data_IF_396416557849
#
_entry.id   IF_396416557849
#
_cell.length_a   1.000
_cell.length_b   1.000
_cell.length_c   1.000
_cell.angle_alpha   90.00
_cell.angle_beta   90.00
_cell.angle_gamma   90.00
#
_symmetry.space_group_name_H-M   'P 1'
#
loop_
_entity.id
_entity.type
_entity.pdbx_description
1 polymer ?
#
# COMPACT_ATOMS: atom_id res chain seq x y z
N UNK A 1 11.01 15.81 -40.15
CA UNK A 1 11.74 14.55 -40.25
C UNK A 1 11.47 13.65 -38.65
N UNK A 2 10.24 12.97 -38.77
CA UNK A 2 10.54 12.18 -37.41
C UNK A 2 11.14 11.26 -36.69
N UNK A 3 11.72 11.40 -36.17
CA UNK A 3 13.01 9.77 -35.46
C UNK A 3 11.96 9.22 -34.45
N UNK A 4 11.56 8.16 -35.08
CA UNK A 4 10.69 6.94 -34.05
C UNK A 4 11.42 6.51 -33.11
N UNK A 5 10.57 6.70 -31.87
CA UNK A 5 11.47 5.57 -31.02
C UNK A 5 11.40 4.12 -31.03
N UNK A 6 12.15 4.16 -31.58
CA UNK A 6 12.35 2.62 -32.38
C UNK A 6 12.97 1.45 -31.07
N UNK A 7 11.60 0.95 -30.79
CA UNK A 7 12.04 0.27 -29.75
C UNK A 7 12.50 -1.34 -30.49
N UNK A 8 13.60 -1.89 -29.73
CA UNK A 8 14.05 -3.49 -29.73
C UNK A 8 13.98 -4.68 -29.48
N UNK A 9 13.11 -5.40 -30.04
CA UNK A 9 13.15 -7.00 -29.17
C UNK A 9 14.31 -7.46 -29.35
N UNK A 10 15.17 -8.42 -28.71
CA UNK A 10 15.83 -9.13 -28.74
C UNK A 10 15.28 -10.02 -28.00
N UNK A 11 15.98 -11.43 -28.49
CA UNK A 11 15.61 -12.70 -27.83
C UNK A 11 16.85 -13.35 -27.48
N UNK A 12 17.80 -13.92 -26.58
CA UNK A 12 19.06 -14.99 -26.35
C UNK A 12 18.55 -15.80 -25.46
N UNK A 13 19.89 -16.73 -24.75
CA UNK A 13 19.81 -17.74 -24.14
C UNK A 13 18.86 -17.86 -22.55
N UNK A 14 19.73 -16.28 -22.34
CA UNK A 14 19.57 -15.63 -20.97
C UNK A 14 19.10 -14.67 -20.84
N UNK A 15 18.53 -13.30 -20.19
CA UNK A 15 18.11 -12.11 -19.84
C UNK A 15 19.10 -11.23 -20.31
N UNK A 16 20.30 -11.67 -19.33
CA UNK A 16 21.72 -10.76 -19.28
C UNK A 16 22.35 -10.92 -20.30
N UNK A 17 22.48 -12.06 -21.74
CA UNK A 17 22.65 -11.71 -23.20
C UNK A 17 21.76 -11.34 -23.97
N UNK A 18 20.32 -11.20 -23.37
CA UNK A 18 19.93 -10.19 -24.52
C UNK A 18 19.72 -8.83 -24.29
N UNK A 19 19.98 -8.64 -23.11
CA UNK A 19 20.16 -7.24 -22.67
C UNK A 19 21.28 -6.71 -23.33
N UNK A 20 22.66 -7.10 -23.04
CA UNK A 20 24.06 -6.89 -23.57
C UNK A 20 24.04 -6.80 -25.46
N UNK A 21 23.27 -8.09 -26.22
CA UNK A 21 23.18 -7.99 -27.34
C UNK A 21 22.44 -6.41 -27.86
N UNK A 22 20.95 -5.85 -27.06
CA UNK A 22 20.19 -5.37 -27.59
C UNK A 22 21.12 -3.51 -27.20
N UNK A 23 22.26 -3.82 -26.26
CA UNK A 23 22.39 -2.47 -26.02
C UNK A 23 23.64 -2.31 -27.26
N UNK A 24 24.82 -3.73 -27.55
CA UNK A 24 25.31 -3.28 -28.63
C UNK A 24 24.79 -2.83 -30.20
N UNK A 25 23.26 -3.20 -29.89
CA UNK A 25 23.17 -2.91 -31.33
C UNK A 25 22.24 -1.65 -31.42
N UNK A 26 21.63 -1.04 -29.96
CA UNK A 26 21.57 0.29 -30.10
C UNK A 26 22.72 1.39 -29.54
N UNK A 27 23.61 1.31 -29.88
CA UNK A 27 24.73 1.55 -28.88
C UNK A 27 25.13 2.53 -27.94
N UNK A 28 23.90 2.28 -26.86
CA UNK A 28 23.33 3.09 -25.94
C UNK A 28 24.02 2.10 -24.62
N UNK A 29 24.33 3.01 -23.60
CA UNK A 29 24.37 2.51 -21.89
C UNK A 29 23.39 1.88 -21.43
N UNK A 30 23.18 0.74 -20.74
CA UNK A 30 21.95 0.34 -19.87
C UNK A 30 21.34 1.26 -18.86
N UNK A 31 22.07 2.84 -19.11
CA UNK A 31 21.12 3.83 -18.02
C UNK A 31 20.41 4.63 -18.81
N UNK A 32 20.62 4.45 -20.25
CA UNK A 32 19.78 4.96 -21.49
C UNK A 32 19.04 4.49 -21.94
N UNK A 33 18.28 3.11 -21.61
CA UNK A 33 17.50 1.93 -21.88
C UNK A 33 16.77 1.60 -20.91
N UNK A 34 15.49 1.76 -20.92
CA UNK A 34 14.32 0.96 -20.18
C UNK A 34 14.08 -0.12 -20.84
N UNK A 35 14.40 -1.13 -19.96
CA UNK A 35 14.58 -2.56 -20.47
C UNK A 35 13.21 -3.68 -19.68
N UNK A 36 12.59 -3.98 -20.74
CA UNK A 36 11.03 -4.93 -20.70
C UNK A 36 10.93 -5.88 -20.31
N UNK A 37 11.19 -6.70 -19.64
CA UNK A 37 11.28 -8.64 -19.77
C UNK A 37 9.84 -9.15 -20.23
N UNK A 38 9.87 -9.36 -21.72
CA UNK A 38 8.23 -9.48 -22.01
C UNK A 38 8.39 -11.62 -21.50
N UNK A 39 9.82 -12.39 -21.64
CA UNK A 39 9.43 -13.52 -20.96
C UNK A 39 11.12 -14.24 -20.78
N UNK A 40 10.91 -14.67 -19.45
CA UNK A 40 11.61 -15.10 -18.79
C UNK A 40 12.07 -16.42 -19.40
N UNK A 41 13.39 -16.12 -20.05
CA UNK A 41 14.15 -17.83 -20.60
C UNK A 41 14.02 -18.72 -19.07
N UNK A 42 13.36 -20.09 -19.75
CA UNK A 42 14.00 -20.77 -18.40
C UNK A 42 15.16 -21.86 -18.77
N UNK A 43 16.10 -22.34 -18.10
CA UNK A 43 17.37 -23.10 -18.47
C UNK A 43 16.72 -24.43 -17.80
N UNK A 44 16.45 -25.08 -18.45
CA UNK A 44 16.36 -26.69 -18.71
C UNK A 44 17.94 -27.92 -17.67
N UNK A 45 17.39 -28.95 -17.09
CA UNK A 45 18.13 -29.33 -16.17
C UNK A 45 18.89 -30.42 -17.33
N UNK A 46 20.15 -29.90 -17.68
CA UNK A 46 21.06 -30.99 -18.53
C UNK A 46 21.20 -30.79 -20.06
N UNK A 47 20.28 -29.60 -20.44
CA UNK A 47 20.57 -28.86 -21.72
C UNK A 47 19.45 -29.66 -22.75
N UNK A 48 18.63 -30.29 -22.06
CA UNK A 48 17.04 -30.75 -22.66
C UNK A 48 16.05 -29.47 -22.49
N UNK A 49 15.55 -28.56 -23.65
CA UNK A 49 14.82 -27.89 -23.22
C UNK A 49 14.85 -26.24 -22.94
N UNK A 50 15.90 -25.79 -23.28
CA UNK A 50 16.04 -24.52 -22.50
C UNK A 50 14.91 -23.13 -23.53
N UNK A 51 14.02 -22.32 -23.15
CA UNK A 51 13.16 -21.74 -24.04
C UNK A 51 14.20 -20.29 -23.68
N UNK A 52 14.39 -19.57 -24.78
CA UNK A 52 14.79 -18.42 -25.18
C UNK A 52 14.24 -17.30 -24.06
N UNK A 53 14.78 -16.35 -23.34
CA UNK A 53 14.48 -15.22 -23.25
C UNK A 53 14.43 -13.80 -24.14
N UNK A 54 13.16 -13.38 -23.78
CA UNK A 54 12.97 -12.24 -24.56
C UNK A 54 13.04 -10.59 -23.85
N UNK A 55 13.52 -9.73 -24.69
CA UNK A 55 13.34 -8.49 -23.79
C UNK A 55 13.26 -7.58 -24.79
N UNK A 56 12.83 -6.36 -24.38
CA UNK A 56 12.66 -5.28 -25.02
C UNK A 56 13.09 -4.15 -24.60
N UNK A 57 13.68 -3.52 -25.52
CA UNK A 57 14.57 -2.10 -24.83
C UNK A 57 14.12 -1.16 -25.64
N UNK A 58 13.85 0.05 -25.04
CA UNK A 58 13.33 0.71 -24.94
C UNK A 58 14.10 2.59 -25.03
N UNK A 59 14.61 3.18 -25.82
CA UNK A 59 15.36 4.35 -25.68
C UNK A 59 15.18 5.39 -24.87
N UNK A 60 15.49 5.77 -23.69
CA UNK A 60 15.17 7.46 -23.02
C UNK A 60 15.56 8.03 -24.32
N UNK A 61 14.93 9.00 -24.45
CA UNK A 61 15.13 10.05 -24.89
C UNK A 61 15.52 10.84 -24.06
N UNK A 62 16.83 11.77 -24.18
CA UNK A 62 17.60 12.56 -22.94
C UNK A 62 17.05 13.98 -23.11
N UNK A 63 16.08 14.47 -21.97
CA UNK A 63 16.28 15.53 -21.60
C UNK A 63 16.10 15.93 -20.09
N UNK A 64 17.14 16.72 -19.71
CA UNK A 64 17.69 16.81 -18.46
C UNK A 64 18.18 15.70 -17.62
N UNK A 65 19.71 16.52 -16.93
CA UNK A 65 20.85 15.50 -16.68
C UNK A 65 21.10 15.85 -15.02
N UNK A 66 21.48 14.58 -14.97
CA UNK A 66 22.55 14.46 -13.39
C UNK A 66 22.76 15.36 -12.30
N UNK A 67 23.26 14.53 -11.85
CA UNK A 67 23.34 13.87 -10.66
C UNK A 67 23.35 13.62 -9.47
N UNK A 68 23.74 12.33 -8.99
CA UNK A 68 23.54 12.05 -7.43
C UNK A 68 24.14 10.54 -7.32
N UNK A 69 25.63 10.64 -7.47
CA UNK A 69 26.14 9.02 -6.81
C UNK A 69 26.52 9.47 -5.28
N UNK A 70 26.73 8.87 -4.85
CA UNK A 70 26.64 8.33 -3.36
C UNK A 70 27.71 8.39 -2.49
N UNK A 71 27.44 9.22 -1.18
CA UNK A 71 27.96 8.81 -0.32
C UNK A 71 27.73 9.29 1.22
N UNK A 72 27.84 8.47 1.97
CA UNK A 72 27.75 9.17 3.37
C UNK A 72 26.98 10.31 4.12
N UNK A 73 26.38 9.55 5.09
CA UNK A 73 26.08 10.59 6.70
C UNK A 73 26.83 11.34 7.13
N UNK A 74 26.99 12.45 7.24
CA UNK A 74 27.04 12.66 8.90
C UNK A 74 25.95 13.86 9.65
N UNK A 75 26.24 15.17 10.58
CA UNK A 75 24.94 14.47 11.71
C UNK A 75 24.25 15.62 12.07
N UNK A 76 23.51 15.29 12.48
CA UNK A 76 22.80 16.88 13.23
C UNK A 76 23.46 17.70 14.37
N UNK A 77 23.12 19.04 14.01
CA UNK A 77 23.60 20.23 14.83
C UNK A 77 23.52 21.68 14.48
N UNK A 78 22.28 21.46 15.18
CA UNK A 78 22.07 23.22 15.79
C UNK A 78 22.31 24.44 14.75
N UNK A 79 21.54 25.14 14.30
CA UNK A 79 21.63 26.29 14.25
C UNK A 79 20.34 27.05 14.80
N UNK A 80 20.32 28.19 15.49
CA UNK A 80 19.38 28.83 16.18
C UNK A 80 18.94 30.32 15.34
N UNK A 81 18.19 31.41 15.60
CA UNK A 81 17.52 31.71 14.59
C UNK A 81 18.24 33.31 14.36
N UNK A 82 18.20 33.90 13.12
CA UNK A 82 18.53 35.47 12.98
C UNK A 82 17.54 35.80 12.08
N UNK A 83 15.98 35.94 12.11
CA UNK A 83 15.31 37.08 10.99
C UNK A 83 16.16 38.22 10.46
N UNK A 84 15.22 39.28 9.95
CA UNK A 84 15.17 39.03 8.60
C UNK A 84 15.59 40.38 7.99
N UNK A 85 16.40 40.04 6.72
CA UNK A 85 16.49 41.15 5.28
C UNK A 85 15.48 40.71 4.23
N UNK A 86 14.54 42.03 4.23
CA UNK A 86 13.55 42.55 3.34
C UNK A 86 14.01 42.37 1.62
N UNK A 87 13.32 41.17 1.18
CA UNK A 87 13.27 41.63 -0.73
C UNK A 87 12.78 42.50 -1.60
N UNK A 88 13.37 43.25 -2.15
CA UNK A 88 12.77 43.63 -3.68
C UNK A 88 12.41 42.33 -4.38
N UNK A 89 11.06 42.72 -4.39
CA UNK A 89 9.89 42.22 -5.50
C UNK A 89 10.15 41.84 -6.94
N UNK A 90 9.69 40.32 -6.94
CA UNK A 90 9.44 40.19 -8.13
C UNK A 90 8.89 38.57 -8.34
N UNK A 91 7.80 38.05 -9.14
CA UNK A 91 6.38 37.84 -9.12
C UNK A 91 6.05 36.67 -8.19
N UNK A 92 4.61 37.36 -7.46
CA UNK A 92 3.77 35.84 -6.50
C UNK A 92 3.79 34.66 -7.64
N UNK A 93 4.15 33.48 -6.79
CA UNK A 93 3.38 32.30 -7.64
C UNK A 93 2.62 31.98 -6.03
N UNK A 94 1.34 31.10 -6.57
CA UNK A 94 0.20 31.18 -5.60
C UNK A 94 0.64 29.90 -4.64
N UNK A 95 0.51 30.50 -3.50
CA UNK A 95 1.11 29.45 -2.23
C UNK A 95 0.86 28.16 -2.63
N UNK A 96 1.22 27.22 -1.88
CA UNK A 96 1.07 25.58 -2.50
C UNK A 96 0.48 25.80 -1.29
N UNK A 97 0.38 25.77 -0.52
CA UNK A 97 -0.69 25.39 0.94
C UNK A 97 -2.06 25.55 0.33
N UNK A 98 -2.48 26.27 -0.32
CA UNK A 98 -3.99 26.57 -0.36
C UNK A 98 -4.51 25.70 -1.32
N UNK A 99 -3.50 25.16 -2.65
CA UNK A 99 -3.72 24.19 -3.85
C UNK A 99 -3.84 22.48 -3.25
N UNK A 100 -3.36 22.35 -1.80
CA UNK A 100 -3.39 21.03 -1.39
C UNK A 100 -4.59 20.88 -0.58
N UNK A 101 -5.20 21.60 0.06
CA UNK A 101 -6.12 22.25 0.64
C UNK A 101 -7.42 21.91 0.12
N UNK A 102 -7.39 23.09 -1.04
CA UNK A 102 -9.01 22.72 -2.17
C UNK A 102 -8.37 21.33 -2.71
N UNK A 103 -7.61 20.57 -2.86
CA UNK A 103 -7.66 19.46 -3.56
C UNK A 103 -7.99 18.64 -2.91
N UNK A 104 -7.54 18.21 -1.25
CA UNK A 104 -8.24 17.25 -0.72
C UNK A 104 -9.47 17.47 -0.21
N UNK A 105 -10.56 18.94 -0.23
CA UNK A 105 -11.69 18.99 0.03
C UNK A 105 -12.25 18.48 -1.18
N UNK A 106 -11.88 18.44 -2.71
CA UNK A 106 -12.64 17.75 -3.71
C UNK A 106 -12.65 16.12 -4.02
N UNK A 107 -11.63 15.57 -3.05
CA UNK A 107 -10.66 14.63 -3.26
C UNK A 107 -11.99 14.17 -2.48
N UNK A 108 -12.22 14.74 -0.48
CA UNK A 108 -13.12 14.41 -0.13
C UNK A 108 -14.66 14.15 -0.14
N UNK A 109 -14.99 15.24 -0.89
CA UNK A 109 -16.15 15.13 -1.28
C UNK A 109 -16.27 14.41 -2.30
N UNK A 110 -15.82 13.95 -3.44
CA UNK A 110 -15.88 13.08 -4.63
C UNK A 110 -15.70 11.32 -3.38
N UNK A 111 -15.46 11.47 -2.59
CA UNK A 111 -15.08 9.87 -2.36
C UNK A 111 -16.25 9.43 -1.49
N UNK A 112 -17.46 10.88 -0.48
CA UNK A 112 -18.34 10.70 -0.16
C UNK A 112 -19.74 10.44 -1.01
N UNK A 113 -19.41 11.43 -2.12
CA UNK A 113 -20.46 10.95 -3.16
C UNK A 113 -20.56 9.29 -3.64
N UNK A 114 -19.72 8.63 -3.68
CA UNK A 114 -19.31 7.56 -4.94
C UNK A 114 -19.67 6.78 -3.27
N UNK A 115 -19.50 6.50 -2.39
CA UNK A 115 -19.29 5.55 -0.98
C UNK A 115 -21.36 6.06 -0.66
N UNK A 116 -22.14 7.01 -0.69
CA UNK A 116 -23.30 7.13 -0.68
C UNK A 116 -23.98 6.86 -1.55
N UNK A 117 -23.74 6.79 -2.88
CA UNK A 117 -24.25 6.18 -4.32
C UNK A 117 -24.41 4.67 -3.87
N UNK A 118 -22.84 4.06 -3.53
CA UNK A 118 -22.93 2.86 -3.46
C UNK A 118 -23.67 2.60 -2.70
N UNK A 119 -24.01 3.05 -1.01
CA UNK A 119 -24.99 2.51 0.13
C UNK A 119 -26.15 2.36 -0.50
N UNK A 120 -27.00 3.48 -1.13
CA UNK A 120 -27.87 3.87 -1.60
C UNK A 120 -28.35 2.53 -3.34
N UNK A 121 -27.76 2.47 -3.59
CA UNK A 121 -27.67 0.94 -4.34
C UNK A 121 -27.91 -0.60 -3.70
N UNK A 122 -26.99 -0.22 -2.44
CA UNK A 122 -27.63 -1.50 -1.65
C UNK A 122 -29.03 -1.74 -0.60
N UNK A 123 -29.45 -0.41 -1.12
CA UNK A 123 -30.72 -0.03 -0.40
C UNK A 123 -30.78 0.46 1.15
N UNK A 124 -29.17 0.61 1.66
CA UNK A 124 -28.44 0.87 3.00
C UNK A 124 -28.81 2.53 3.64
N UNK A 125 -29.50 2.62 4.27
CA UNK A 125 -29.81 4.36 5.09
C UNK A 125 -28.81 4.25 5.87
N UNK A 126 -27.41 5.16 5.04
CA UNK A 126 -26.38 5.79 5.91
C UNK A 126 -25.67 7.17 5.69
N UNK A 127 -25.67 8.22 6.66
CA UNK A 127 -24.75 9.09 6.25
C UNK A 127 -23.09 8.85 6.30
N UNK A 128 -22.59 9.64 5.33
CA UNK A 128 -21.05 9.33 4.91
C UNK A 128 -20.50 10.56 5.10
N UNK A 129 -19.74 10.56 6.20
CA UNK A 129 -18.96 12.13 6.76
C UNK A 129 -17.43 11.60 6.28
N UNK A 130 -16.44 12.77 5.97
CA UNK A 130 -15.05 12.71 5.60
C UNK A 130 -14.33 12.95 6.55
N UNK A 131 -12.88 12.33 7.25
CA UNK A 131 -12.10 12.85 7.94
C UNK A 131 -11.05 13.04 8.08
N UNK A 132 -9.76 13.97 8.40
CA UNK A 132 -8.55 13.03 8.37
C UNK A 132 -8.01 12.42 9.19
N UNK A 133 -7.29 10.93 8.80
CA UNK A 133 -7.08 9.84 9.81
C UNK A 133 -5.71 10.03 10.71
N UNK A 134 -5.76 11.24 10.72
CA UNK A 134 -4.15 11.18 11.63
C UNK A 134 -4.48 10.42 12.69
N UNK A 135 -5.11 9.51 13.66
CA UNK A 135 -5.06 8.44 14.62
C UNK A 135 -4.73 7.30 13.85
N UNK A 136 -4.41 6.93 12.46
CA UNK A 136 -4.54 5.52 11.74
C UNK A 136 -2.98 5.92 11.09
N UNK A 137 -2.32 6.71 11.32
CA UNK A 137 -1.05 6.71 11.01
C UNK A 137 0.08 6.69 12.03
N UNK A 138 1.56 6.43 11.64
CA UNK A 138 2.66 6.35 12.12
C UNK A 138 3.16 7.68 11.70
N UNK A 139 3.94 8.02 12.59
CA UNK A 139 4.70 9.39 12.59
C UNK A 139 5.85 9.30 11.38
N UNK A 140 5.28 10.32 9.88
CA UNK A 140 5.89 10.38 9.19
C UNK A 140 4.99 10.14 7.85
N UNK A 141 4.31 9.43 7.53
CA UNK A 141 3.49 9.21 6.90
C UNK A 141 1.75 9.82 6.43
N UNK A 142 1.72 10.59 5.72
CA UNK A 142 0.65 11.18 5.02
C UNK A 142 -0.72 10.44 5.59
N UNK A 143 -1.50 11.51 6.66
CA UNK A 143 -2.57 10.75 7.03
C UNK A 143 -3.58 10.17 6.04
N UNK A 144 -4.10 8.98 6.12
CA UNK A 144 -5.23 8.58 4.91
C UNK A 144 -6.68 9.47 5.39
N UNK A 145 -7.40 9.52 4.25
CA UNK A 145 -8.78 10.00 3.97
C UNK A 145 -10.20 8.62 4.67
N UNK A 146 -10.13 9.24 6.26
CA UNK A 146 -11.26 8.20 6.15
C UNK A 146 -13.22 8.50 6.13
N UNK A 147 -13.48 8.01 5.48
CA UNK A 147 -14.57 7.73 5.59
C UNK A 147 -15.79 7.29 6.22
N UNK A 148 -16.49 7.84 7.25
CA UNK A 148 -17.13 7.13 8.49
C UNK A 148 -18.53 7.11 8.22
N UNK A 149 -19.01 6.07 8.38
CA UNK A 149 -20.55 5.56 8.09
C UNK A 149 -20.86 5.88 9.31
N UNK A 150 -22.44 6.35 9.21
CA UNK A 150 -22.91 6.55 10.45
C UNK A 150 -24.77 6.03 10.32
N UNK A 151 -25.42 5.39 10.68
CA UNK A 151 -26.45 5.06 10.40
C UNK A 151 -27.47 4.04 10.85
N UNK A 152 -28.93 3.87 10.13
CA UNK A 152 -29.22 2.70 11.24
C UNK A 152 -29.02 1.07 10.30
N UNK A 153 -28.59 -0.09 11.13
CA UNK A 153 -28.72 -0.69 11.09
C UNK A 153 -27.26 -1.48 9.88
N UNK A 154 -26.30 -0.38 10.60
CA UNK A 154 -24.75 -0.85 9.37
C UNK A 154 -24.30 -2.11 9.76
N UNK A 155 -24.66 -2.98 10.93
CA UNK A 155 -23.94 -4.13 10.67
C UNK A 155 -24.06 -4.94 9.51
N UNK A 156 -24.66 -5.17 8.64
CA UNK A 156 -24.48 -5.56 7.26
C UNK A 156 -23.47 -4.92 6.89
N UNK A 157 -22.86 -3.55 6.81
CA UNK A 157 -21.76 -3.66 6.09
C UNK A 157 -20.48 -3.61 7.01
N UNK A 158 -20.27 -3.91 8.03
CA UNK A 158 -19.03 -5.06 8.37
C UNK A 158 -18.45 -6.22 8.62
N UNK A 159 -20.14 -6.92 7.98
CA UNK A 159 -20.40 -7.93 7.20
C UNK A 159 -19.41 -9.31 8.49
N UNK A 160 -19.00 -10.35 8.23
CA UNK A 160 -18.48 -11.81 8.73
C UNK A 160 -17.08 -10.88 8.99
N UNK A 161 -16.35 -10.53 9.92
CA UNK A 161 -14.98 -10.44 10.04
C UNK A 161 -14.08 -9.64 9.32
N UNK A 162 -15.45 -8.45 9.35
CA UNK A 162 -14.91 -7.04 8.43
C UNK A 162 -14.84 -7.41 6.73
N UNK A 163 -15.23 -8.67 6.41
CA UNK A 163 -15.07 -8.49 4.84
C UNK A 163 -15.66 -7.57 4.08
N UNK A 164 -16.75 -7.48 4.64
CA UNK A 164 -17.75 -6.26 3.52
C UNK A 164 -17.14 -5.02 3.66
N UNK A 165 -16.78 -4.67 4.87
CA UNK A 165 -16.27 -3.25 5.25
C UNK A 165 -15.09 -3.16 4.37
N UNK A 166 -14.08 -4.41 4.35
CA UNK A 166 -12.84 -4.24 3.63
C UNK A 166 -13.30 -4.18 1.84
N UNK A 167 -14.40 -5.72 1.83
CA UNK A 167 -14.23 -5.24 -0.04
C UNK A 167 -14.76 -3.70 -0.44
N UNK A 168 -15.80 -3.27 0.75
CA UNK A 168 -16.42 -1.40 -0.16
C UNK A 168 -15.28 -0.61 0.30
N UNK A 169 -14.53 -1.07 0.73
CA UNK A 169 -13.34 -0.18 1.23
C UNK A 169 -12.14 0.27 -0.24
N UNK A 170 -12.12 -1.48 -0.74
CA UNK A 170 -11.10 -1.41 -2.05
C UNK A 170 -12.07 -1.27 -2.97
N UNK A 171 -13.54 -1.47 -2.64
CA UNK A 171 -14.21 -0.78 -4.39
C UNK A 171 -13.80 0.82 -4.21
N UNK A 172 -14.50 1.39 -3.04
CA UNK A 172 -14.27 2.70 -3.07
C UNK A 172 -13.08 3.52 -3.50
N UNK A 173 -11.82 2.78 -3.47
CA UNK A 173 -10.88 2.97 -3.18
C UNK A 173 -10.21 3.16 -4.85
N UNK A 174 -11.01 1.98 -5.53
CA UNK A 174 -10.44 1.57 -7.08
C UNK A 174 -11.37 2.63 -7.68
N UNK A 175 -12.55 2.93 -7.43
CA UNK A 175 -13.47 3.92 -8.22
C UNK A 175 -12.71 5.39 -7.82
N UNK A 176 -12.17 6.03 -6.85
CA UNK A 176 -11.89 7.33 -6.68
C UNK A 176 -10.54 6.75 -7.57
N UNK A 177 -9.31 6.05 -7.15
CA UNK A 177 -7.88 6.20 -7.61
C UNK A 177 -8.09 6.26 -9.21
N UNK A 178 -9.58 5.84 -10.06
CA UNK A 178 -10.22 5.46 -11.57
C UNK A 178 -9.81 7.05 -11.99
N UNK A 179 -10.68 7.56 -11.07
CA UNK A 179 -11.11 9.27 -11.47
C UNK A 179 -9.91 10.26 -11.26
N UNK A 180 -9.74 9.77 -10.68
CA UNK A 180 -8.42 10.72 -10.15
C UNK A 180 -7.40 10.58 -10.88
N UNK A 181 -6.57 9.28 -11.39
CA UNK A 181 -5.38 8.94 -11.83
C UNK A 181 -4.47 8.74 -10.78
N UNK A 182 -5.01 8.73 -9.81
CA UNK A 182 -3.54 9.22 -8.54
C UNK A 182 -3.96 7.82 -7.21
N UNK A 183 -3.13 7.26 -6.48
CA UNK A 183 -3.59 6.61 -5.64
C UNK A 183 -3.35 6.93 -3.87
N UNK A 184 -4.70 6.98 -3.73
CA UNK A 184 -5.02 7.43 -2.33
C UNK A 184 -5.08 7.11 -1.37
N UNK A 185 -4.36 7.21 -0.22
CA UNK A 185 -4.78 6.04 1.20
C UNK A 185 -5.93 6.29 1.47
N UNK A 186 -7.06 5.54 0.89
CA UNK A 186 -8.67 6.30 1.30
C UNK A 186 -8.98 4.44 2.00
N UNK A 187 -9.09 5.10 3.72
CA UNK A 187 -10.19 3.94 4.51
C UNK A 187 -11.43 4.48 5.07
N UNK A 188 -12.27 3.17 4.49
CA UNK A 188 -13.62 3.33 5.20
C UNK A 188 -13.70 2.40 6.66
N UNK A 189 -14.54 3.35 7.47
CA UNK A 189 -14.89 2.62 8.73
C UNK A 189 -16.81 3.20 9.68
N UNK A 190 -16.87 2.05 9.95
CA UNK A 190 -18.63 2.57 10.31
C UNK A 190 -18.53 2.14 12.00
N UNK A 191 -18.70 3.16 12.50
CA UNK A 191 -18.85 3.61 13.82
C UNK A 191 -17.99 3.65 14.63
N UNK A 192 -16.54 4.28 14.27
CA UNK A 192 -15.06 3.10 15.04
C UNK A 192 -15.27 1.74 14.81
N UNK A 193 -15.73 1.07 14.37
CA UNK A 193 -15.81 -0.25 14.28
C UNK A 193 -14.11 -0.99 14.25
N UNK A 194 -13.52 -0.27 13.80
CA UNK A 194 -11.81 -0.71 13.54
C UNK A 194 -10.90 -0.63 14.77
N UNK A 195 -11.33 0.55 15.62
CA UNK A 195 -10.58 0.86 16.91
C UNK A 195 -11.22 -0.32 17.71
N UNK A 196 -12.80 -0.24 18.14
CA UNK A 196 -13.63 -1.25 18.69
C UNK A 196 -12.60 -2.48 18.49
N UNK A 197 -13.17 -3.03 17.24
CA UNK A 197 -12.88 -4.65 17.12
C UNK A 197 -11.05 -4.99 17.22
N UNK A 198 -10.30 -3.64 17.17
CA UNK A 198 -9.10 -3.92 17.60
C UNK A 198 -8.74 -4.47 18.92
N UNK A 199 -9.21 -3.65 19.93
CA UNK A 199 -9.27 -3.58 21.20
C UNK A 199 -10.10 -5.62 21.66
N UNK A 200 -11.39 -5.33 21.16
CA UNK A 200 -11.44 -6.70 21.31
C UNK A 200 -10.41 -8.09 20.47
N UNK A 201 -9.89 -8.06 19.96
CA UNK A 201 -8.73 -8.85 19.25
C UNK A 201 -7.78 -9.10 20.38
N UNK A 202 -7.35 -7.72 20.90
CA UNK A 202 -6.91 -8.09 21.87
C UNK A 202 -6.71 -8.29 23.38
N UNK A 203 -8.09 -7.95 23.89
CA UNK A 203 -8.71 -8.46 25.16
C UNK A 203 -8.94 -10.59 24.62
N UNK A 204 -9.60 -10.59 23.66
CA UNK A 204 -9.70 -12.26 23.40
C UNK A 204 -8.19 -12.88 23.36
N UNK A 205 -7.04 -12.32 22.62
CA UNK A 205 -5.71 -12.82 22.43
C UNK A 205 -5.31 -13.58 23.82
N UNK A 206 -5.30 -11.58 24.96
CA UNK A 206 -5.18 -12.17 26.04
C UNK A 206 -5.43 -13.30 26.83
N UNK A 207 -7.34 -13.50 26.64
CA UNK A 207 -8.23 -14.44 27.83
C UNK A 207 -7.26 -15.88 26.83
N UNK A 208 -7.25 -15.91 25.93
CA UNK A 208 -6.63 -17.01 25.19
C UNK A 208 -5.51 -17.35 25.85
N UNK A 209 -4.33 -16.47 25.74
CA UNK A 209 -3.20 -17.10 26.39
C UNK A 209 -3.24 -17.27 27.69
N UNK A 210 -3.91 -16.51 28.33
CA UNK A 210 -4.37 -17.72 29.67
C UNK A 210 -4.79 -18.31 29.62
N UNK A 211 -5.60 -19.24 29.29
CA UNK A 211 -6.34 -20.43 28.88
C UNK A 211 -5.22 -21.42 28.47
N UNK A 212 -4.50 -20.84 27.28
CA UNK A 212 -3.41 -21.96 26.83
C UNK A 212 -2.47 -22.32 28.24
N UNK A 213 -2.20 -21.07 29.07
CA UNK A 213 -1.09 -20.84 29.89
C UNK A 213 -1.33 -21.49 30.70
N UNK A 214 -3.01 -22.28 31.35
CA UNK A 214 -3.60 -22.70 32.40
C UNK A 214 -3.57 -24.54 31.67
N UNK A 215 -4.06 -24.41 30.80
CA UNK A 215 -4.49 -26.08 29.91
C UNK A 215 -3.42 -26.61 29.69
N UNK A 216 -2.00 -25.98 29.03
CA UNK A 216 -1.11 -26.42 28.72
C UNK A 216 -1.11 -26.76 27.00
N UNK A 217 -2.77 -26.34 26.73
CA UNK A 217 -2.88 -27.15 25.30
C UNK A 217 -3.13 -25.93 24.22
N UNK A 218 -2.18 -26.46 22.89
CA UNK A 218 -2.83 -25.06 21.93
C UNK A 218 -3.75 -24.95 21.75
N UNK A 219 -4.44 -23.53 21.25
CA UNK A 219 -5.76 -23.29 20.66
C UNK A 219 -5.78 -22.54 19.43
N UNK A 220 -6.41 -23.10 19.09
CA UNK A 220 -6.76 -22.41 17.17
C UNK A 220 -8.17 -21.58 17.42
N UNK A 221 -7.90 -20.29 17.38
CA UNK A 221 -9.01 -19.32 16.85
C UNK A 221 -9.27 -19.23 15.66
N UNK A 222 -10.78 -18.19 15.66
CA UNK A 222 -11.18 -18.41 14.08
C UNK A 222 -10.12 -17.64 12.98
N UNK A 223 -11.18 -18.18 11.61
CA UNK A 223 -10.25 -17.69 10.68
C UNK A 223 -10.24 -16.37 10.47
N UNK A 224 -9.21 -15.57 10.22
CA UNK A 224 -8.90 -13.85 10.50
C UNK A 224 -8.06 -13.23 8.98
N UNK A 225 -8.56 -11.92 8.68
CA UNK A 225 -8.08 -11.61 7.64
C UNK A 225 -6.69 -10.98 8.44
N UNK A 226 -5.56 -10.75 7.64
CA UNK A 226 -4.25 -10.58 7.65
C UNK A 226 -3.60 -9.81 8.35
N UNK A 227 -4.14 -8.39 8.32
CA UNK A 227 -4.60 -6.98 9.45
C UNK A 227 -5.08 -7.65 11.12
N UNK A 228 -5.78 -8.69 11.08
CA UNK A 228 -6.35 -9.24 12.52
C UNK A 228 -5.58 -10.25 13.14
N UNK A 229 -4.81 -10.96 12.36
CA UNK A 229 -3.78 -11.86 12.58
C UNK A 229 -2.65 -11.06 13.05
N UNK A 230 -2.24 -10.25 12.53
CA UNK A 230 -1.15 -9.68 12.91
C UNK A 230 -1.66 -8.68 14.39
N UNK A 231 -2.35 -7.89 14.64
CA UNK A 231 -2.66 -7.65 15.86
C UNK A 231 -2.51 -8.85 17.08
N UNK A 232 -2.97 -9.62 16.87
CA UNK A 232 -2.89 -10.54 18.10
C UNK A 232 -1.17 -11.34 17.88
N UNK A 233 -0.64 -11.70 16.52
CA UNK A 233 1.26 -11.78 17.07
C UNK A 233 1.42 -10.58 17.49
N UNK A 234 1.35 -8.86 17.59
CA UNK A 234 2.28 -8.45 17.82
C UNK A 234 1.46 -8.11 19.74
N UNK A 235 0.39 -8.74 19.82
CA UNK A 235 -0.03 -8.51 21.08
C UNK A 235 0.58 -9.73 21.94
N UNK A 236 0.69 -10.75 21.64
CA UNK A 236 1.05 -11.85 22.26
C UNK A 236 2.91 -12.05 21.69
N UNK A 237 3.23 -10.92 21.37
CA UNK A 237 4.98 -11.10 20.69
C UNK A 237 5.94 -11.23 22.47
N UNK A 238 5.74 -10.61 23.13
CA UNK A 238 6.19 -10.33 24.59
C UNK A 238 5.98 -11.23 25.46
N UNK A 239 4.85 -12.01 25.28
CA UNK A 239 3.87 -12.49 26.23
C UNK A 239 5.23 -13.75 26.52
N UNK A 240 5.67 -13.69 28.22
CA UNK A 240 6.43 -14.86 28.76
C UNK A 240 6.03 -16.18 28.90
N UNK A 241 4.55 -16.61 28.33
CA UNK A 241 4.32 -18.58 28.65
C UNK A 241 3.77 -18.76 27.03
N UNK A 242 3.55 -17.87 26.01
CA UNK A 242 2.76 -18.34 24.70
C UNK A 242 3.51 -18.04 23.80
N UNK A 243 3.65 -18.37 22.59
CA UNK A 243 3.87 -18.30 21.10
C UNK A 243 3.11 -18.39 20.21
N UNK A 244 2.57 -18.05 19.21
CA UNK A 244 1.46 -17.65 18.11
C UNK A 244 2.55 -17.98 16.84
N UNK A 245 1.62 -18.76 15.84
CA UNK A 245 1.40 -19.56 14.40
C UNK A 245 0.65 -19.09 13.79
N UNK A 246 0.47 -18.58 12.60
CA UNK A 246 -0.61 -18.90 11.57
C UNK A 246 -0.84 -19.98 10.66
N UNK A 247 -1.26 -20.82 10.63
CA UNK A 247 -1.60 -22.04 9.95
C UNK A 247 -2.78 -21.90 9.27
N UNK A 248 -2.37 -22.65 7.97
CA UNK A 248 -4.13 -22.27 6.71
C UNK A 248 -3.22 -21.72 5.81
N UNK A 249 -4.59 -21.68 4.50
CA UNK A 249 -4.26 -20.30 3.57
C UNK A 249 -5.06 -19.43 2.89
N UNK A 250 -4.85 -18.14 2.79
CA UNK A 250 -5.71 -17.07 2.47
C UNK A 250 -6.98 -16.77 3.50
N UNK A 251 -8.28 -17.43 3.12
CA UNK A 251 -8.88 -16.55 3.58
C UNK A 251 -9.51 -17.59 5.29
N UNK A 252 -8.67 -18.76 4.69
CA UNK A 252 -9.02 -19.56 5.94
C UNK A 252 -7.87 -19.72 6.91
N UNK A 253 -7.13 -18.96 6.56
CA UNK A 253 -5.90 -18.65 7.84
C UNK A 253 -6.22 -18.52 9.30
N UNK A 254 -5.87 -19.33 9.81
CA UNK A 254 -6.29 -18.78 11.14
C UNK A 254 -5.20 -18.92 11.95
N UNK A 255 -5.16 -18.05 13.25
CA UNK A 255 -4.41 -18.06 14.56
C UNK A 255 -4.10 -19.17 15.58
N UNK A 256 -3.07 -20.01 15.54
CA UNK A 256 -2.94 -20.95 16.86
C UNK A 256 -2.16 -20.56 18.08
N UNK A 257 -2.59 -20.57 18.66
CA UNK A 257 -1.78 -19.67 20.13
C UNK A 257 -1.31 -21.29 21.08
N UNK A 258 0.44 -21.69 21.26
CA UNK A 258 1.06 -22.18 21.99
C UNK A 258 1.69 -22.57 22.90
N UNK A 259 1.74 -23.23 23.62
CA UNK A 259 2.24 -22.76 24.92
C UNK A 259 4.14 -22.45 25.05
N UNK A 260 4.73 -22.06 25.35
CA UNK A 260 5.95 -22.22 25.48
C UNK A 260 6.79 -23.16 25.95
#
# INVERSE_FOLDING_TARGET
>A
MSKQNESLDVSAKTIDEAIEQGLAQLGLSREQVDVEIVKEGKRGVFGIGSEDAQVRLIPRSQGQPENLQPAAAPPVAARKPAAPIETPAEPSQPDPSQSEAGREAEIGEMSVRFLAKLLELMGIQATVTYRQGADLVEAGETPPLVLDITGGDLGILIGRRSETLQALQDMVRLMVSKELNSWLPIVVDVESYRVRRRQSLRQMAQKMAERVTASRKKMVLEAMPAHERRIIHITLRDHPAVTTKSVGSDDNRKVTIIPK
#
